data_IF_573894024672
#
_entry.id   IF_573894024672
#
_cell.length_a   1.000
_cell.length_b   1.000
_cell.length_c   1.000
_cell.angle_alpha   90.00
_cell.angle_beta   90.00
_cell.angle_gamma   90.00
#
_symmetry.space_group_name_H-M   'P 1'
#
loop_
_entity.id
_entity.type
_entity.pdbx_description
1 polymer ?
#
# COMPACT_ATOMS: atom_id res chain seq x y z
N UNK A 1 -3.09 -25.79 10.25
CA UNK A 1 -2.71 -23.82 11.10
C UNK A 1 -3.83 -23.55 10.33
N UNK A 2 -5.27 -22.89 10.63
CA UNK A 2 -6.10 -22.12 9.79
C UNK A 2 -5.94 -20.62 9.57
N UNK A 3 -6.23 -20.44 8.44
CA UNK A 3 -5.76 -19.32 7.50
C UNK A 3 -6.63 -18.46 8.29
N UNK A 4 -6.59 -17.45 9.34
CA UNK A 4 -7.31 -16.69 9.52
C UNK A 4 -6.63 -15.20 8.88
N UNK A 5 -6.75 -14.89 7.66
CA UNK A 5 -6.27 -13.36 7.59
C UNK A 5 -7.18 -12.66 8.62
N UNK A 6 -6.36 -12.17 9.13
CA UNK A 6 -7.03 -11.38 11.22
C UNK A 6 -7.23 -10.37 10.51
N UNK A 7 -9.01 -10.42 11.16
CA UNK A 7 -9.88 -8.88 10.23
C UNK A 7 -8.97 -7.52 10.70
N UNK A 8 -7.68 -7.68 11.61
CA UNK A 8 -6.57 -6.79 11.26
C UNK A 8 -5.71 -6.18 10.52
N UNK A 9 -5.14 -7.22 10.12
CA UNK A 9 -4.60 -7.65 8.44
C UNK A 9 -5.44 -7.18 7.34
N UNK A 10 -6.54 -7.16 6.85
CA UNK A 10 -7.69 -6.61 6.14
C UNK A 10 -7.66 -5.32 6.41
N UNK A 11 -8.33 -4.71 7.84
CA UNK A 11 -8.59 -3.32 7.81
C UNK A 11 -6.79 -2.64 8.18
N UNK A 12 -6.10 -3.12 8.69
CA UNK A 12 -4.64 -2.52 8.50
C UNK A 12 -4.76 -2.10 6.95
N UNK A 13 -4.52 -3.18 5.76
CA UNK A 13 -4.45 -3.06 4.50
C UNK A 13 -5.31 -2.21 4.03
N UNK A 14 -6.86 -2.08 4.32
CA UNK A 14 -7.21 -0.74 3.90
C UNK A 14 -7.30 0.61 4.51
N UNK A 15 -6.90 1.00 5.54
CA UNK A 15 -6.15 1.83 6.13
C UNK A 15 -4.90 2.54 5.26
N UNK A 16 -3.93 1.48 4.80
CA UNK A 16 -3.00 1.78 4.43
C UNK A 16 -2.90 2.29 2.69
N UNK A 17 -4.14 1.61 2.23
CA UNK A 17 -4.59 2.32 0.78
C UNK A 17 -5.12 3.44 1.28
N UNK A 18 -5.89 3.50 2.14
CA UNK A 18 -6.84 4.88 2.07
C UNK A 18 -5.88 6.06 2.53
N UNK A 19 -4.74 5.50 3.67
CA UNK A 19 -3.86 7.00 3.76
C UNK A 19 -2.88 7.42 2.51
N UNK A 20 -2.49 5.84 1.46
CA UNK A 20 -1.69 6.55 0.43
C UNK A 20 -2.53 7.47 -0.62
N UNK A 21 -3.58 7.01 -0.73
CA UNK A 21 -4.85 7.56 -1.61
C UNK A 21 -4.97 9.27 -1.13
N UNK A 22 -5.12 8.95 0.19
CA UNK A 22 -5.48 10.68 1.36
C UNK A 22 -4.14 11.38 0.63
N UNK A 23 -2.92 10.82 0.92
CA UNK A 23 -1.54 11.68 0.35
C UNK A 23 -1.63 12.21 -0.93
N UNK A 24 -1.58 11.21 -1.77
CA UNK A 24 -1.74 11.28 -3.01
C UNK A 24 -2.49 12.53 -3.57
N UNK A 25 -3.64 12.91 -3.34
CA UNK A 25 -4.77 13.93 -3.49
C UNK A 25 -4.22 14.89 -3.04
N UNK A 26 -3.25 15.13 -1.85
CA UNK A 26 -2.72 16.05 -1.37
C UNK A 26 -1.52 16.85 -1.51
N UNK A 27 -0.60 15.79 -2.55
CA UNK A 27 0.36 16.01 -3.07
C UNK A 27 0.56 16.65 -4.90
N UNK A 28 -0.89 16.51 -5.18
CA UNK A 28 -1.78 16.80 -6.02
C UNK A 28 -2.13 18.45 -5.24
N UNK A 29 -2.90 18.45 -5.03
CA UNK A 29 -2.76 20.01 -4.54
C UNK A 29 -1.71 20.48 -3.40
N UNK A 30 -0.53 20.55 -3.72
CA UNK A 30 1.14 20.97 -3.75
C UNK A 30 1.41 21.27 -4.76
N UNK A 31 1.28 20.11 -5.80
CA UNK A 31 1.39 20.61 -7.27
C UNK A 31 1.36 21.73 -8.05
N UNK A 32 -0.32 22.13 -7.76
CA UNK A 32 -0.95 23.01 -8.23
C UNK A 32 -1.07 23.98 -7.50
N UNK A 33 -0.11 24.35 -6.22
CA UNK A 33 0.28 25.63 -5.63
C UNK A 33 1.10 25.93 -5.69
N UNK A 34 2.43 25.09 -6.53
CA UNK A 34 3.78 25.09 -7.04
C UNK A 34 4.50 25.10 -5.63
N UNK A 35 4.22 23.90 -4.97
CA UNK A 35 4.70 23.68 -3.75
C UNK A 35 5.75 22.22 -4.18
N UNK A 36 6.72 22.05 -4.88
CA UNK A 36 7.02 21.44 -5.91
C UNK A 36 7.73 19.99 -4.47
N UNK A 37 8.75 20.43 -3.48
CA UNK A 37 9.39 20.02 -2.53
C UNK A 37 7.78 18.90 -1.64
N UNK A 38 6.93 19.95 -1.28
CA UNK A 38 5.83 19.15 -0.33
C UNK A 38 4.90 18.49 -1.97
N UNK A 39 4.84 18.79 -2.72
CA UNK A 39 4.42 17.61 -3.83
C UNK A 39 5.17 16.24 -4.07
N UNK A 40 7.03 16.32 -4.27
CA UNK A 40 7.10 15.25 -4.47
C UNK A 40 7.45 14.11 -3.50
N UNK A 41 7.53 14.95 -2.10
CA UNK A 41 7.59 14.23 -0.35
C UNK A 41 6.85 13.15 -0.57
N UNK A 42 4.85 14.36 -0.80
CA UNK A 42 3.65 13.35 -0.58
C UNK A 42 3.89 12.54 -1.18
N UNK A 43 3.97 12.54 -2.48
CA UNK A 43 4.22 11.18 -3.50
C UNK A 43 4.83 10.10 -3.33
N UNK A 44 5.88 10.50 -2.90
CA UNK A 44 7.01 9.08 -2.15
C UNK A 44 6.58 8.83 -0.61
N UNK A 45 5.85 9.55 0.10
CA UNK A 45 4.76 9.13 1.26
C UNK A 45 3.53 8.31 0.93
N UNK A 46 2.94 8.56 -0.20
CA UNK A 46 1.58 7.92 -0.87
C UNK A 46 2.35 6.65 -1.23
N UNK A 47 3.21 6.13 -2.37
CA UNK A 47 3.92 4.89 -2.53
C UNK A 47 4.69 4.26 -2.03
N UNK A 48 5.37 4.84 -0.43
CA UNK A 48 5.56 4.00 0.46
C UNK A 48 4.21 3.22 1.35
N UNK A 49 3.33 3.93 1.80
CA UNK A 49 2.03 3.74 2.70
C UNK A 49 1.36 2.48 1.41
N UNK A 50 1.53 2.56 -0.07
CA UNK A 50 0.91 1.68 -0.99
C UNK A 50 1.42 0.35 -1.31
N UNK A 51 3.14 0.59 -1.07
CA UNK A 51 3.81 -0.58 -0.50
C UNK A 51 3.78 -1.22 0.74
N UNK A 52 3.22 -0.31 1.47
CA UNK A 52 3.02 -1.16 2.90
C UNK A 52 1.73 -1.95 2.85
N UNK A 53 0.64 -1.36 2.55
CA UNK A 53 -0.49 -1.90 1.82
C UNK A 53 -0.45 -3.28 1.03
N UNK A 54 0.81 -3.16 -0.02
CA UNK A 54 0.70 -4.79 -0.75
C UNK A 54 1.67 -6.26 0.23
N UNK A 55 2.04 -5.56 1.21
CA UNK A 55 2.76 -6.49 1.81
C UNK A 55 2.47 -8.13 1.95
N UNK A 56 1.06 -7.65 2.28
CA UNK A 56 -0.23 -9.22 2.41
C UNK A 56 -0.33 -9.54 0.95
N UNK A 57 -0.18 -8.91 0.20
CA UNK A 57 -1.08 -9.39 -1.58
C UNK A 57 0.37 -10.22 -1.92
N UNK A 58 1.49 -9.65 -1.81
CA UNK A 58 2.81 -10.66 -2.02
C UNK A 58 3.23 -11.60 -1.59
N UNK A 59 3.00 -11.32 0.01
CA UNK A 59 3.22 -12.73 0.47
C UNK A 59 2.48 -13.88 0.04
N UNK A 60 0.96 -13.70 -0.10
CA UNK A 60 0.15 -14.60 -0.77
C UNK A 60 0.40 -14.63 -2.10
N UNK A 61 0.85 -14.15 -3.10
CA UNK A 61 1.29 -14.35 -4.25
C UNK A 61 2.22 -14.92 -3.94
N UNK A 62 3.51 -15.09 -3.47
CA UNK A 62 5.06 -16.00 -2.98
C UNK A 62 4.26 -17.60 -2.28
N UNK A 63 3.37 -17.49 -1.74
CA UNK A 63 2.65 -18.84 -1.24
C UNK A 63 2.32 -19.38 -2.54
N UNK A 64 1.34 -18.69 -3.67
CA UNK A 64 0.80 -19.18 -4.35
C UNK A 64 1.50 -19.90 -5.86
N UNK A 65 2.82 -19.28 -5.87
CA UNK A 65 3.71 -19.74 -6.71
C UNK A 65 4.30 -20.73 -6.19
N UNK A 66 4.80 -20.29 -4.93
CA UNK A 66 5.53 -21.67 -4.48
C UNK A 66 4.85 -23.16 -4.49
N UNK A 67 2.93 -23.00 -3.81
CA UNK A 67 2.64 -24.63 -4.33
C UNK A 67 2.30 -24.66 -5.88
N UNK A 68 2.23 -23.40 -6.72
CA UNK A 68 2.14 -24.46 -8.16
C UNK A 68 3.48 -24.94 -8.40
N UNK A 69 4.75 -24.22 -8.28
CA UNK A 69 6.31 -24.96 -8.52
C UNK A 69 6.72 -26.52 -7.74
N UNK A 70 5.92 -26.78 -6.91
CA UNK A 70 6.15 -27.89 -6.26
C UNK A 70 4.95 -29.15 -6.48
N UNK A 71 4.03 -29.09 -7.68
CA UNK A 71 3.42 -29.94 -8.54
C UNK A 71 4.34 -30.07 -9.37
#
# INVERSE_FOLDING_TARGET
MVNRTSLGQIISTAVFYGVAFLIFLKGMEFLEEDKLAHAYISFACAFLNFLAGMRFAIANMYKKIKSILKK
#
